data_IF_708875668378
#
_entry.id   IF_708875668378
#
_cell.length_a   1.000
_cell.length_b   1.000
_cell.length_c   1.000
_cell.angle_alpha   90.00
_cell.angle_beta   90.00
_cell.angle_gamma   90.00
#
_symmetry.space_group_name_H-M   'P 1'
#
loop_
_entity.id
_entity.type
_entity.pdbx_description
1 polymer ?
#
# COMPACT_ATOMS: atom_id res chain seq x y z
N UNK A 1 44.76 54.14 13.53
CA UNK A 1 43.73 54.06 13.14
C UNK A 1 42.86 52.62 12.67
N UNK A 2 42.42 51.89 13.21
CA UNK A 2 41.82 50.64 13.14
C UNK A 2 41.08 50.80 12.09
N UNK A 3 40.90 49.38 11.88
CA UNK A 3 39.26 48.92 11.62
C UNK A 3 39.21 47.79 10.53
N UNK A 4 39.56 46.59 10.55
CA UNK A 4 38.92 45.55 9.82
C UNK A 4 38.02 44.56 10.78
N UNK A 5 37.47 44.44 10.78
CA UNK A 5 36.20 43.66 11.38
C UNK A 5 35.05 43.48 10.66
N UNK A 6 35.07 42.42 9.65
CA UNK A 6 33.69 41.99 9.07
C UNK A 6 32.82 40.99 10.17
N UNK A 7 32.01 41.09 10.72
CA UNK A 7 31.09 40.36 11.21
C UNK A 7 30.33 39.91 10.47
N UNK A 8 30.09 38.59 9.98
CA UNK A 8 28.96 38.12 8.83
C UNK A 8 28.05 38.21 10.19
N UNK A 9 26.28 38.72 10.04
CA UNK A 9 25.16 38.37 10.43
C UNK A 9 24.79 36.96 9.55
N UNK A 10 24.78 35.62 10.33
CA UNK A 10 23.64 35.00 9.12
C UNK A 10 22.74 35.35 9.93
N UNK A 11 21.28 35.78 9.37
CA UNK A 11 20.10 35.71 9.80
C UNK A 11 19.70 34.56 9.48
N UNK A 12 19.32 33.21 10.47
CA UNK A 12 18.46 32.21 10.48
C UNK A 12 17.16 33.07 10.68
N UNK A 13 16.37 32.59 9.52
CA UNK A 13 15.05 32.87 9.21
C UNK A 13 14.45 31.19 9.41
N UNK A 14 14.10 31.02 10.94
CA UNK A 14 13.18 30.29 11.49
C UNK A 14 11.51 30.46 11.08
N UNK A 15 11.12 29.52 10.05
CA UNK A 15 9.84 29.80 9.57
C UNK A 15 8.64 28.75 10.30
N UNK A 16 8.46 29.39 11.66
CA UNK A 16 7.64 29.20 12.16
C UNK A 16 6.18 28.96 11.33
N UNK A 17 5.84 27.34 10.85
CA UNK A 17 4.70 27.04 10.65
C UNK A 17 3.46 27.21 11.43
N UNK A 18 3.15 28.55 11.46
CA UNK A 18 1.29 28.44 12.75
C UNK A 18 0.56 27.12 12.74
N UNK A 19 0.53 26.70 13.70
CA UNK A 19 -0.70 25.91 13.61
C UNK A 19 -2.00 26.43 13.74
N UNK A 20 -2.64 26.74 12.80
CA UNK A 20 -4.15 26.92 12.78
C UNK A 20 -4.86 25.28 13.54
N UNK A 21 -5.78 26.01 14.88
CA UNK A 21 -6.47 24.62 14.93
C UNK A 21 -7.86 24.94 14.08
N UNK A 22 -8.13 23.34 13.05
CA UNK A 22 -9.07 22.79 12.56
C UNK A 22 -9.78 22.23 12.91
N UNK A 23 -11.10 23.71 13.36
CA UNK A 23 -12.49 22.98 14.08
C UNK A 23 -13.16 21.70 13.71
N UNK A 24 -13.34 21.06 14.71
CA UNK A 24 -14.41 20.04 13.88
C UNK A 24 -15.48 20.13 13.20
N UNK A 25 -15.25 19.26 12.10
CA UNK A 25 -16.37 19.12 11.24
C UNK A 25 -16.27 17.43 10.93
N UNK A 26 -17.03 17.17 11.99
CA UNK A 26 -17.44 15.65 12.05
C UNK A 26 -18.79 15.27 10.43
N UNK A 27 -18.17 15.42 9.52
CA UNK A 27 -18.91 14.62 8.52
C UNK A 27 -18.25 13.43 8.37
N UNK A 28 -18.67 12.38 8.18
CA UNK A 28 -18.75 11.02 8.12
C UNK A 28 -17.89 10.97 6.35
N UNK A 29 -16.88 11.60 6.06
CA UNK A 29 -16.08 11.16 5.03
C UNK A 29 -16.31 9.93 4.84
N UNK A 30 -17.35 9.53 4.21
CA UNK A 30 -16.82 8.11 4.14
C UNK A 30 -15.78 7.51 2.69
N UNK A 31 -14.51 7.70 4.25
CA UNK A 31 -13.22 6.89 3.77
C UNK A 31 -13.42 5.50 3.21
N UNK A 32 -13.07 5.43 1.66
CA UNK A 32 -13.84 4.04 0.80
C UNK A 32 -12.60 2.60 1.81
N UNK A 33 -11.93 3.43 3.32
CA UNK A 33 -11.29 2.12 3.98
C UNK A 33 -12.29 1.53 5.08
N UNK A 34 -13.39 2.82 4.89
CA UNK A 34 -14.82 2.40 5.95
C UNK A 34 -15.78 1.17 5.93
N UNK A 35 -15.67 1.19 4.26
CA UNK A 35 -16.50 -0.52 3.38
C UNK A 35 -17.11 -1.66 4.78
N UNK A 36 -17.85 -1.42 5.19
CA UNK A 36 -18.46 -2.89 6.14
C UNK A 36 -18.69 -3.89 5.11
N UNK A 37 -19.38 -3.56 3.85
CA UNK A 37 -19.34 -4.55 2.57
C UNK A 37 -19.69 -3.55 1.51
N UNK A 38 -18.80 -3.70 0.83
CA UNK A 38 -18.47 -3.15 -0.41
C UNK A 38 -20.05 -3.90 -1.32
N UNK A 39 -20.54 -2.11 -2.08
CA UNK A 39 -21.55 -2.17 -2.40
C UNK A 39 -21.65 -3.44 -3.58
N UNK A 40 -22.19 -4.32 -4.46
CA UNK A 40 -22.37 -5.14 -5.56
C UNK A 40 -21.77 -4.38 -6.32
N UNK A 41 -20.56 -4.67 -7.40
CA UNK A 41 -20.13 -4.34 -8.78
C UNK A 41 -21.32 -4.30 -10.25
N UNK A 42 -20.92 -3.27 -10.27
CA UNK A 42 -21.97 -3.25 -11.63
C UNK A 42 -21.40 -4.01 -12.85
N UNK A 43 -22.55 -4.46 -13.69
CA UNK A 43 -21.93 -5.35 -14.94
C UNK A 43 -20.38 -5.38 -15.16
N UNK A 44 -20.04 -3.51 -15.60
CA UNK A 44 -19.36 -2.94 -16.18
C UNK A 44 -18.04 -3.21 -15.25
N UNK A 45 -18.26 -3.15 -14.27
CA UNK A 45 -16.83 -3.45 -12.91
C UNK A 45 -16.55 -4.48 -12.73
N UNK A 46 -17.90 -5.76 -13.24
CA UNK A 46 -17.52 -7.10 -13.25
C UNK A 46 -16.93 -7.60 -13.95
N UNK A 47 -17.28 -7.06 -16.03
CA UNK A 47 -16.96 -7.61 -16.86
C UNK A 47 -14.91 -7.04 -16.94
N UNK A 48 -14.94 -5.93 -16.32
CA UNK A 48 -13.21 -5.42 -15.75
C UNK A 48 -12.73 -6.40 -14.89
N UNK A 49 -13.46 -6.55 -13.93
CA UNK A 49 -12.12 -7.59 -12.64
C UNK A 49 -12.16 -8.88 -13.53
N UNK A 50 -12.95 -9.63 -13.85
CA UNK A 50 -13.13 -10.51 -14.95
C UNK A 50 -11.65 -10.58 -15.87
N UNK A 51 -11.91 -9.30 -16.73
CA UNK A 51 -10.50 -9.47 -17.74
C UNK A 51 -9.38 -9.17 -16.87
N UNK A 52 -9.24 -8.34 -16.03
CA UNK A 52 -8.16 -8.93 -15.00
C UNK A 52 -7.35 -9.91 -14.20
N UNK A 53 -8.67 -10.49 -13.84
CA UNK A 53 -8.01 -11.82 -13.21
C UNK A 53 -7.93 -12.65 -14.19
N UNK A 54 -8.11 -13.11 -15.43
CA UNK A 54 -8.10 -13.82 -16.65
C UNK A 54 -6.55 -13.10 -17.07
N UNK A 55 -5.96 -12.21 -17.46
CA UNK A 55 -5.19 -11.59 -17.60
C UNK A 55 -4.09 -12.40 -16.29
N UNK A 56 -3.96 -11.87 -14.74
CA UNK A 56 -3.53 -12.00 -13.87
C UNK A 56 -3.18 -13.50 -13.54
N UNK A 57 -3.86 -14.49 -14.16
CA UNK A 57 -4.49 -15.82 -14.49
C UNK A 57 -3.22 -16.32 -15.24
N UNK A 58 -2.80 -16.00 -16.38
CA UNK A 58 -2.11 -16.37 -17.29
C UNK A 58 -0.60 -16.42 -16.57
N UNK A 59 -0.02 -14.99 -15.45
CA UNK A 59 1.15 -15.26 -15.04
C UNK A 59 1.11 -15.84 -13.94
N UNK A 60 0.31 -15.75 -12.58
CA UNK A 60 0.43 -16.26 -11.42
C UNK A 60 -0.85 -17.64 -11.32
N UNK A 61 -0.86 -18.68 -11.37
CA UNK A 61 -2.13 -19.45 -11.31
C UNK A 61 -2.39 -20.11 -10.01
N UNK A 62 -1.39 -19.14 -9.02
CA UNK A 62 -2.19 -19.48 -7.84
C UNK A 62 -3.01 -18.80 -7.67
N UNK A 63 -3.71 -17.79 -8.47
CA UNK A 63 -4.36 -16.30 -8.23
C UNK A 63 -5.94 -17.06 -8.14
N UNK A 64 -6.39 -18.46 -8.38
CA UNK A 64 -7.56 -19.01 -8.63
C UNK A 64 -7.66 -19.56 -7.18
N UNK A 65 -6.53 -20.14 -6.30
CA UNK A 65 -6.56 -20.16 -5.11
C UNK A 65 -7.28 -18.99 -3.78
N UNK A 66 -6.41 -17.71 -4.08
CA UNK A 66 -6.49 -16.73 -3.35
C UNK A 66 -7.66 -15.75 -3.58
N UNK A 67 -7.85 -15.41 -4.76
CA UNK A 67 -9.27 -14.04 -5.25
C UNK A 67 -10.39 -15.12 -4.93
N UNK A 68 -10.98 -16.04 -4.53
CA UNK A 68 -12.10 -16.83 -3.77
C UNK A 68 -12.12 -16.40 -2.34
N UNK A 69 -10.78 -15.66 -1.81
CA UNK A 69 -11.01 -15.51 -0.01
C UNK A 69 -11.22 -14.07 -0.23
N UNK A 70 -11.39 -13.26 -0.67
CA UNK A 70 -11.78 -11.63 -0.94
C UNK A 70 -12.68 -10.83 -1.28
N UNK A 71 -13.21 -10.33 -1.13
CA UNK A 71 -14.49 -9.27 -2.08
C UNK A 71 -13.73 -7.86 -2.52
N UNK A 72 -14.29 -7.50 -3.95
CA UNK A 72 -13.86 -6.65 -4.50
C UNK A 72 -14.78 -5.25 -4.45
N UNK A 73 -14.14 -4.31 -4.34
CA UNK A 73 -14.55 -2.69 -4.26
C UNK A 73 -14.19 -1.93 -5.27
N UNK A 74 -14.86 -0.98 -6.56
CA UNK A 74 -14.04 -0.28 -6.78
C UNK A 74 -14.42 1.23 -6.39
N UNK A 75 -13.19 1.83 -6.41
CA UNK A 75 -13.43 3.40 -5.94
C UNK A 75 -12.69 4.46 -7.12
N UNK A 76 -13.84 5.82 -6.76
CA UNK A 76 -13.23 6.74 -8.30
C UNK A 76 -11.25 6.82 -8.04
N UNK A 77 -11.03 7.04 -9.11
CA UNK A 77 -9.31 7.71 -9.71
C UNK A 77 -9.47 8.51 -8.69
N UNK A 78 -8.27 9.38 -7.94
CA UNK A 78 -8.29 9.52 -6.84
C UNK A 78 -6.68 10.17 -7.37
N UNK A 79 -5.71 9.59 -8.25
CA UNK A 79 -4.19 10.03 -8.86
C UNK A 79 -3.73 9.32 -7.58
N UNK A 80 -4.08 8.95 -6.27
CA UNK A 80 -2.85 8.80 -5.01
C UNK A 80 -2.99 7.26 -4.40
N UNK A 81 -4.15 6.31 -4.76
CA UNK A 81 -4.19 4.83 -4.39
C UNK A 81 -4.52 4.13 -5.93
N UNK A 82 -3.53 3.55 -5.94
CA UNK A 82 -4.01 2.20 -6.94
C UNK A 82 -4.68 1.22 -6.85
N UNK A 83 -4.80 0.95 -5.44
CA UNK A 83 -5.04 -0.42 -4.93
C UNK A 83 -5.08 -0.28 -3.25
N UNK A 84 -5.65 -1.13 -2.44
CA UNK A 84 -5.84 -1.44 -1.61
C UNK A 84 -6.04 -2.84 -0.67
N UNK A 85 -5.67 -3.74 0.38
CA UNK A 85 -6.11 -4.73 0.46
C UNK A 85 -6.40 -4.31 2.44
N UNK A 86 -7.89 -4.18 2.64
CA UNK A 86 -8.47 -4.46 3.96
C UNK A 86 -8.27 -5.92 4.66
N UNK A 87 -7.38 -6.35 5.74
CA UNK A 87 -7.19 -7.93 5.98
C UNK A 87 -8.01 -8.26 6.83
N UNK A 88 -9.24 -7.21 7.73
CA UNK A 88 -10.42 -7.58 9.01
C UNK A 88 -11.38 -7.96 7.94
N UNK A 89 -11.85 -7.16 6.80
CA UNK A 89 -13.03 -7.85 6.26
C UNK A 89 -13.06 -8.29 4.54
N UNK A 90 -11.61 -8.04 4.58
CA UNK A 90 -11.12 -9.12 3.32
C UNK A 90 -11.55 -8.89 1.95
N UNK A 91 -10.90 -7.10 2.14
CA UNK A 91 -11.66 -6.45 0.70
C UNK A 91 -10.40 -5.87 -0.47
N UNK A 92 -10.35 -6.09 -1.28
CA UNK A 92 -9.52 -5.29 -2.18
C UNK A 92 -10.17 -4.23 -2.61
N UNK A 93 -9.50 -3.48 -2.47
CA UNK A 93 -9.94 -2.13 -3.29
C UNK A 93 -9.44 -1.60 -4.49
N UNK A 94 -10.08 -1.38 -5.45
CA UNK A 94 -9.01 -1.26 -6.73
C UNK A 94 -9.76 0.27 -7.55
N UNK A 95 -9.05 0.48 -8.38
CA UNK A 95 -8.81 1.82 -8.54
C UNK A 95 -9.59 2.01 -10.24
N UNK A 96 -10.69 2.26 -10.25
CA UNK A 96 -11.49 2.29 -11.82
C UNK A 96 -11.11 2.65 -12.82
N UNK A 97 -10.33 4.02 -12.42
CA UNK A 97 -9.27 4.76 -13.78
C UNK A 97 -8.50 4.18 -14.09
N UNK A 98 -7.89 2.84 -13.95
CA UNK A 98 -6.83 2.42 -14.80
C UNK A 98 -7.01 1.20 -15.56
N UNK A 99 -5.79 1.20 -16.58
CA UNK A 99 -6.42 0.04 -17.60
C UNK A 99 -6.26 -1.29 -17.12
N UNK A 100 -6.66 -1.90 -17.86
CA UNK A 100 -7.30 -3.62 -17.46
C UNK A 100 -5.41 -4.40 -17.18
N UNK A 101 -4.91 -3.95 -17.45
CA UNK A 101 -3.57 -4.27 -17.49
C UNK A 101 -2.62 -3.68 -16.08
N UNK A 102 -3.14 -2.25 -15.85
CA UNK A 102 -2.42 -1.92 -14.77
C UNK A 102 -3.37 -2.43 -13.32
N UNK A 103 -4.64 -3.05 -13.72
CA UNK A 103 -5.87 -3.42 -12.78
C UNK A 103 -5.05 -4.76 -12.40
N UNK A 104 -5.06 -5.82 -13.49
CA UNK A 104 -4.10 -6.81 -12.95
C UNK A 104 -3.31 -7.06 -12.31
N UNK A 105 -1.81 -6.20 -12.49
CA UNK A 105 -0.63 -6.29 -11.50
C UNK A 105 -0.93 -5.07 -10.16
N UNK A 106 -2.19 -4.63 -9.95
CA UNK A 106 -2.36 -4.30 -8.97
C UNK A 106 -3.06 -5.28 -7.84
N UNK A 107 -4.06 -6.17 -8.99
CA UNK A 107 -4.75 -7.32 -8.28
C UNK A 107 -3.84 -8.34 -7.54
N UNK A 108 -2.21 -8.34 -8.06
CA UNK A 108 -1.29 -9.42 -7.88
C UNK A 108 -0.26 -8.82 -6.64
N UNK A 109 -0.40 -7.59 -6.81
CA UNK A 109 -0.37 -6.71 -5.72
C UNK A 109 -0.86 -6.68 -4.05
N UNK A 110 -2.40 -6.74 -4.18
CA UNK A 110 -3.54 -6.90 -3.41
C UNK A 110 -3.99 -8.75 -2.99
N UNK A 111 -3.54 -9.08 -3.48
CA UNK A 111 -3.81 -10.71 -3.67
C UNK A 111 -2.37 -11.30 -2.84
N UNK A 112 -1.22 -10.53 -3.11
CA UNK A 112 -0.32 -11.08 -2.10
C UNK A 112 -0.43 -10.86 -0.86
N UNK A 113 -1.02 -9.79 -0.39
CA UNK A 113 -0.98 -9.20 0.78
C UNK A 113 -2.63 -10.54 1.39
N UNK A 114 -3.15 -10.55 0.52
CA UNK A 114 -4.59 -11.42 0.89
C UNK A 114 -3.76 -12.27 1.35
N UNK A 115 -3.13 -13.28 0.10
CA UNK A 115 -2.73 -14.45 0.78
C UNK A 115 -1.39 -14.72 1.94
N UNK A 116 -0.52 -13.93 2.15
CA UNK A 116 0.38 -13.57 3.28
C UNK A 116 0.05 -12.89 4.37
N UNK A 117 -0.83 -12.51 5.05
CA UNK A 117 -1.42 -11.79 5.49
C UNK A 117 -2.70 -12.20 6.22
N UNK A 118 -3.36 -13.24 5.34
CA UNK A 118 -4.44 -14.60 5.46
C UNK A 118 -5.72 -12.62 5.81
N UNK A 119 -7.22 -13.60 5.89
CA UNK A 119 -8.64 -12.77 5.80
C UNK A 119 -9.02 -13.08 6.77
N UNK A 120 -9.79 -11.87 7.72
CA UNK A 120 -10.56 -12.14 9.13
C UNK A 120 -9.64 -11.73 10.40
N UNK A 121 -10.70 -11.06 11.43
CA UNK A 121 -9.93 -11.37 12.83
C UNK A 121 -8.70 -12.01 12.67
N UNK A 122 -8.56 -13.14 12.41
CA UNK A 122 -7.07 -13.67 12.37
C UNK A 122 -5.88 -13.43 11.60
N UNK A 123 -6.19 -12.26 10.84
CA UNK A 123 -5.19 -12.11 9.96
C UNK A 123 -4.01 -11.41 10.42
N UNK A 124 -3.02 -12.17 10.32
CA UNK A 124 -1.00 -11.79 10.65
C UNK A 124 -1.21 -10.25 10.74
N UNK A 125 -1.75 -9.51 10.40
CA UNK A 125 -2.00 -7.75 10.42
C UNK A 125 -1.56 -7.97 12.16
N UNK A 126 -2.39 -8.77 13.25
CA UNK A 126 -2.39 -8.72 14.36
C UNK A 126 -1.29 -10.14 14.92
N UNK A 127 -0.32 -9.87 15.81
CA UNK A 127 -0.02 -10.84 16.38
C UNK A 127 1.95 -10.75 16.81
N UNK A 128 2.42 -9.50 15.82
CA UNK A 128 3.63 -9.04 16.17
C UNK A 128 3.89 -7.21 16.64
N UNK A 129 2.56 -7.07 16.62
CA UNK A 129 2.37 -5.13 17.06
C UNK A 129 2.15 -5.34 18.23
N UNK A 130 2.08 -6.53 19.11
CA UNK A 130 1.48 -6.24 20.74
C UNK A 130 2.94 -5.55 21.61
N UNK A 131 4.19 -4.99 21.03
CA UNK A 131 5.19 -4.17 21.77
C UNK A 131 5.85 -2.92 21.42
N UNK A 132 5.85 -2.53 19.86
CA UNK A 132 6.53 -1.53 19.43
C UNK A 132 6.23 -1.53 18.22
N UNK A 133 5.72 0.14 17.26
CA UNK A 133 5.30 1.07 16.23
C UNK A 133 6.26 0.38 15.05
N UNK A 134 7.87 0.28 15.76
CA UNK A 134 9.14 0.21 14.26
C UNK A 134 8.90 -1.19 14.24
N UNK A 135 8.71 -1.92 14.82
CA UNK A 135 8.82 -3.50 14.65
C UNK A 135 7.54 -3.70 13.53
N UNK A 136 6.40 -2.88 13.63
CA UNK A 136 4.92 -3.44 12.72
C UNK A 136 5.44 -2.86 11.25
N UNK A 137 5.49 -1.18 11.70
CA UNK A 137 6.25 -0.65 9.99
C UNK A 137 7.55 -1.30 9.15
N UNK A 138 8.47 -1.85 10.47
CA UNK A 138 9.31 -2.94 9.74
C UNK A 138 8.86 -4.24 8.45
N UNK A 139 7.63 -4.67 9.94
CA UNK A 139 7.01 -5.81 8.62
C UNK A 139 6.23 -5.49 7.57
N UNK A 140 5.42 -4.35 8.16
CA UNK A 140 4.90 -3.57 6.83
C UNK A 140 5.45 -3.87 5.29
N UNK A 141 6.71 -2.85 5.67
CA UNK A 141 7.50 -2.76 4.13
C UNK A 141 8.25 -4.23 3.87
N UNK A 142 8.64 -4.73 4.43
CA UNK A 142 8.96 -6.30 4.20
C UNK A 142 7.83 -6.97 3.30
N UNK A 143 6.38 -6.81 3.59
CA UNK A 143 5.25 -7.47 2.67
C UNK A 143 4.94 -6.59 1.56
N UNK A 144 4.71 -5.18 1.91
CA UNK A 144 4.84 -4.58 0.70
C UNK A 144 5.88 -4.47 -0.60
N UNK A 145 7.44 -5.09 -0.13
CA UNK A 145 8.40 -5.61 -1.06
C UNK A 145 8.43 -6.38 -1.88
N UNK A 146 7.72 -7.47 -1.08
CA UNK A 146 6.97 -9.11 -1.92
C UNK A 146 5.83 -8.38 -2.77
N UNK A 147 4.65 -7.83 -1.95
CA UNK A 147 3.69 -7.61 -3.28
C UNK A 147 4.30 -6.37 -4.33
N UNK A 148 5.16 -5.75 -4.18
CA UNK A 148 5.85 -4.98 -5.38
C UNK A 148 6.47 -5.78 -5.91
N UNK A 149 7.31 -6.91 -5.84
CA UNK A 149 7.67 -7.80 -6.75
C UNK A 149 6.69 -8.87 -7.69
N UNK A 150 5.44 -8.87 -7.07
CA UNK A 150 4.24 -9.89 -7.58
C UNK A 150 4.16 -8.96 -8.86
N UNK A 151 3.46 -7.25 -8.81
CA UNK A 151 3.07 -6.53 -9.19
C UNK A 151 3.87 -6.51 -10.59
N UNK A 152 5.16 -6.34 -10.38
CA UNK A 152 6.43 -6.46 -11.33
C UNK A 152 6.64 -6.89 -11.57
N UNK A 153 6.00 -8.36 -11.47
CA UNK A 153 6.41 -9.52 -12.39
C UNK A 153 5.10 -9.91 -13.27
N UNK A 154 3.95 -9.12 -13.19
CA UNK A 154 2.88 -9.48 -13.83
C UNK A 154 2.78 -7.90 -14.56
N UNK A 155 3.30 -7.18 -14.44
CA UNK A 155 3.20 -5.80 -15.32
C UNK A 155 4.52 -6.41 -16.03
N UNK A 156 5.77 -6.73 -15.80
CA UNK A 156 6.32 -7.14 -17.32
C UNK A 156 5.74 -8.43 -18.06
N UNK A 157 4.86 -9.09 -17.67
CA UNK A 157 4.39 -10.39 -18.17
C UNK A 157 3.85 -10.28 -19.13
N UNK A 158 2.93 -8.96 -18.89
CA UNK A 158 1.71 -8.20 -19.69
C UNK A 158 2.01 -7.14 -20.09
N UNK A 159 3.38 -6.90 -20.31
CA UNK A 159 4.18 -5.46 -21.31
C UNK A 159 3.27 -4.36 -21.01
N UNK A 160 3.29 -4.28 -19.80
CA UNK A 160 2.84 -2.93 -19.38
C UNK A 160 3.38 -2.03 -18.36
N UNK A 161 4.99 -2.66 -17.83
CA UNK A 161 5.60 -1.57 -16.68
C UNK A 161 5.61 -0.12 -17.18
N UNK A 162 5.55 0.05 -18.79
CA UNK A 162 5.68 1.66 -18.52
C UNK A 162 4.21 2.42 -18.16
N UNK A 163 3.15 1.39 -17.92
CA UNK A 163 1.97 2.26 -17.08
C UNK A 163 2.16 2.98 -15.71
N UNK A 164 3.31 2.13 -15.11
CA UNK A 164 3.75 2.36 -13.28
C UNK A 164 5.13 3.52 -13.29
N UNK A 165 5.28 3.94 -12.05
CA UNK A 165 5.88 5.31 -11.73
C UNK A 165 7.32 4.68 -12.43
N UNK A 166 8.18 5.62 -12.71
CA UNK A 166 9.83 5.10 -12.89
C UNK A 166 10.31 4.09 -11.82
N UNK A 167 9.74 4.58 -10.58
CA UNK A 167 10.58 3.64 -9.36
C UNK A 167 10.27 2.04 -9.43
N UNK A 168 8.47 1.93 -9.90
CA UNK A 168 8.26 0.35 -10.06
C UNK A 168 9.13 -0.24 -11.20
N UNK A 169 9.65 0.36 -12.40
CA UNK A 169 10.22 0.13 -13.27
C UNK A 169 11.65 0.11 -12.98
N UNK A 170 12.29 0.97 -12.26
CA UNK A 170 13.69 0.55 -11.57
C UNK A 170 13.97 -0.18 -10.77
N UNK A 171 12.94 -0.88 -9.86
CA UNK A 171 12.92 -1.65 -9.19
C UNK A 171 12.55 -3.30 -9.79
N UNK A 172 12.11 -3.27 -11.43
CA UNK A 172 12.17 -4.48 -11.92
C UNK A 172 13.81 -4.92 -12.24
N UNK A 173 14.76 -4.06 -12.85
CA UNK A 173 15.66 -4.08 -13.59
C UNK A 173 16.84 -4.75 -12.39
N UNK A 174 16.29 -4.34 -10.90
CA UNK A 174 17.60 -4.39 -9.69
C UNK A 174 16.97 -5.30 -9.06
N UNK A 175 15.63 -6.35 -9.21
CA UNK A 175 15.31 -7.27 -8.34
C UNK A 175 15.01 -8.47 -9.29
N UNK A 176 14.68 -8.43 -10.53
CA UNK A 176 14.55 -9.48 -11.43
C UNK A 176 15.43 -10.89 -11.62
N UNK A 177 14.93 -11.72 -11.30
CA UNK A 177 15.48 -13.42 -11.14
C UNK A 177 16.49 -13.67 -9.60
N UNK A 178 15.97 -12.27 -9.19
CA UNK A 178 16.94 -12.43 -7.24
C UNK A 178 15.73 -13.17 -6.34
N UNK A 179 16.76 -13.85 -5.44
CA UNK A 179 16.12 -14.19 -4.49
C UNK A 179 15.08 -13.37 -3.47
N UNK A 180 14.21 -13.98 -3.42
CA UNK A 180 13.25 -12.73 -2.23
C UNK A 180 13.79 -11.98 -0.90
N UNK A 181 14.80 -12.96 -0.47
CA UNK A 181 15.31 -12.20 0.27
C UNK A 181 16.40 -11.01 -0.21
N UNK A 182 16.81 -11.09 -1.43
CA UNK A 182 17.43 -10.45 -1.91
C UNK A 182 17.22 -9.02 -2.55
N UNK A 183 15.78 -9.61 -2.85
CA UNK A 183 15.00 -8.42 -3.39
C UNK A 183 14.50 -7.47 -2.43
N UNK A 184 13.87 -8.27 -1.46
CA UNK A 184 13.49 -7.06 -0.21
C UNK A 184 14.59 -6.52 0.28
N UNK A 185 15.82 -6.84 0.25
CA UNK A 185 16.89 -5.77 0.92
C UNK A 185 17.30 -4.85 0.15
N UNK A 186 17.17 -5.17 -1.47
CA UNK A 186 16.76 -3.89 -2.74
C UNK A 186 16.11 -3.26 -2.25
N UNK A 187 14.55 -3.21 -1.83
CA UNK A 187 13.51 -2.48 -2.03
C UNK A 187 13.88 -1.04 -0.84
N UNK A 188 14.31 -2.40 -0.02
CA UNK A 188 14.52 -1.35 1.47
C UNK A 188 15.40 -0.30 1.12
N UNK A 189 16.63 -0.19 0.70
CA UNK A 189 17.58 0.53 0.57
C UNK A 189 17.37 1.66 -0.72
N UNK A 190 16.33 0.86 -1.65
CA UNK A 190 16.57 1.82 -3.47
C UNK A 190 15.35 2.60 -3.17
N UNK A 191 14.39 2.59 -2.22
CA UNK A 191 13.00 3.04 -2.44
C UNK A 191 13.31 4.42 -1.25
N UNK A 192 13.22 5.64 -2.16
CA UNK A 192 12.66 6.61 -1.31
C UNK A 192 11.50 6.34 -1.04
N UNK A 193 10.95 6.05 -1.15
CA UNK A 193 9.31 5.57 -0.31
C UNK A 193 9.30 4.82 0.79
N UNK A 194 10.44 3.50 0.77
CA UNK A 194 10.33 3.01 2.05
C UNK A 194 10.66 3.48 3.45
N UNK A 195 10.64 4.89 3.43
CA UNK A 195 11.15 5.51 4.74
C UNK A 195 9.32 6.18 4.73
N UNK A 196 8.73 6.37 3.42
CA UNK A 196 7.71 7.07 3.69
C UNK A 196 6.44 6.05 3.75
N UNK A 197 6.75 4.57 3.78
CA UNK A 197 5.75 4.08 4.27
C UNK A 197 6.31 3.44 4.96
N UNK A 198 7.18 3.42 6.05
CA UNK A 198 7.51 3.01 7.59
C UNK A 198 6.98 4.12 8.17
N UNK A 199 6.83 5.47 7.83
CA UNK A 199 6.18 6.34 8.60
C UNK A 199 5.19 5.91 8.20
N UNK A 200 3.96 6.02 7.55
CA UNK A 200 2.32 5.90 7.17
C UNK A 200 2.26 4.37 8.07
N UNK A 201 2.46 3.33 8.11
CA UNK A 201 2.69 2.55 8.97
C UNK A 201 2.50 2.41 10.69
N UNK A 202 4.18 3.44 10.75
CA UNK A 202 4.11 3.33 12.42
C UNK A 202 3.21 4.71 12.24
N UNK A 203 2.47 5.51 11.65
CA UNK A 203 1.56 6.51 12.28
C UNK A 203 0.38 6.19 12.62
N UNK A 204 -0.17 5.16 11.63
CA UNK A 204 -1.46 4.67 11.72
C UNK A 204 -1.38 3.63 12.72
N UNK A 205 -0.04 2.97 13.05
CA UNK A 205 -0.38 1.72 14.51
C UNK A 205 -0.23 2.57 15.79
N UNK A 206 0.68 3.84 16.03
CA UNK A 206 0.51 4.88 17.02
C UNK A 206 -1.03 5.53 17.04
N UNK A 207 -1.79 5.78 15.81
CA UNK A 207 -2.66 6.68 16.35
C UNK A 207 -4.09 5.06 16.79
N UNK A 208 -3.74 4.19 16.33
CA UNK A 208 -4.77 2.86 16.49
C UNK A 208 -4.63 2.50 18.18
N UNK A 209 -3.28 2.51 18.39
CA UNK A 209 -2.90 2.51 19.74
C UNK A 209 -2.69 1.34 20.21
N UNK A 210 -1.57 1.24 20.83
CA UNK A 210 -0.90 0.02 21.44
C UNK A 210 -1.93 -1.21 22.02
N UNK A 211 -2.99 -2.10 20.98
CA UNK A 211 -3.69 -2.72 22.47
C UNK A 211 -5.16 -2.55 22.46
N UNK A 212 -5.64 -2.63 21.11
CA UNK A 212 -7.02 -2.85 20.72
C UNK A 212 -7.14 -4.24 20.69
N UNK A 213 -7.04 -4.81 21.68
CA UNK A 213 -7.50 -6.53 21.32
C UNK A 213 -8.37 -6.84 20.77
N UNK A 214 -8.86 -7.72 19.32
CA UNK A 214 -10.07 -8.22 18.97
C UNK A 214 -10.72 -7.91 20.00
N UNK A 215 -11.96 -6.79 20.38
CA UNK A 215 -12.83 -7.08 20.56
C UNK A 215 -13.89 -8.18 20.97
N UNK A 216 -13.53 -9.25 21.54
CA UNK A 216 -14.35 -10.44 21.88
C UNK A 216 -15.55 -10.12 22.73
N UNK A 217 -16.63 -9.56 21.49
CA UNK A 217 -18.18 -9.25 22.32
C UNK A 217 -18.78 -10.22 21.87
N UNK A 218 -19.81 -10.69 21.88
CA UNK A 218 -20.67 -12.71 21.83
C UNK A 218 -21.06 -12.55 20.57
#
# INVERSE_FOLDING_TARGET
MPSIRTTATASLLFTMLAFAPIANAHEEDASPFSLKDPPALSSEQNARLSTALGLLASIDPSIERKAPKVRFAFFPHDGVLAGYFEPNRGIVGLDEGRSDCAMAAMLAHELTHAGRLGVGPGSRMVHRTQAFAGDYADFMVDEEAIAFLAQIRVAKGLHCLDEFEPAVTALEARTWGKPEAEARAIFRTTYDFAPGYWASYFMAFMADGPGVAPSSAP
#
